data_IF_365598139618
#
_entry.id   IF_365598139618
#
_cell.length_a   1.000
_cell.length_b   1.000
_cell.length_c   1.000
_cell.angle_alpha   90.00
_cell.angle_beta   90.00
_cell.angle_gamma   90.00
#
_symmetry.space_group_name_H-M   'P 1'
#
loop_
_entity.id
_entity.type
_entity.pdbx_description
1 polymer ?
#
# COMPACT_ATOMS: atom_id res chain seq x y z
N UNK A 1 9.78 -77.32 20.74
CA UNK A 1 8.23 -77.33 20.62
C UNK A 1 7.06 -77.46 19.60
N UNK A 2 6.95 -78.51 19.27
CA UNK A 2 6.05 -78.77 18.24
C UNK A 2 4.45 -77.28 18.28
N UNK A 3 3.82 -77.24 17.80
CA UNK A 3 2.48 -77.48 17.39
C UNK A 3 2.30 -76.59 16.15
N UNK A 4 1.79 -76.97 14.70
CA UNK A 4 0.53 -77.65 14.20
C UNK A 4 -1.22 -77.26 14.75
N UNK A 5 -1.81 -76.81 14.22
CA UNK A 5 -2.64 -77.29 13.19
C UNK A 5 -3.75 -76.13 13.23
N UNK A 6 -4.78 -75.86 12.43
CA UNK A 6 -5.54 -76.80 11.90
C UNK A 6 -6.71 -75.86 10.86
N UNK A 7 -6.96 -76.28 9.27
CA UNK A 7 -7.82 -76.51 8.74
C UNK A 7 -9.26 -74.99 9.06
N UNK A 8 -9.47 -74.49 7.13
CA UNK A 8 -10.52 -75.43 6.17
C UNK A 8 -10.51 -74.00 4.90
N UNK A 9 -10.71 -74.26 3.97
CA UNK A 9 -11.19 -75.41 3.45
C UNK A 9 -12.35 -74.23 2.93
N UNK A 10 -13.22 -73.97 2.30
CA UNK A 10 -13.66 -74.42 0.23
C UNK A 10 -13.85 -73.10 -0.50
N UNK A 11 -13.25 -73.52 -1.54
CA UNK A 11 -14.35 -72.89 -2.75
C UNK A 11 -15.12 -72.00 -2.91
N UNK A 12 -14.82 -70.74 -4.13
CA UNK A 12 -14.83 -70.67 -5.73
C UNK A 12 -16.35 -70.92 -6.28
N UNK A 13 -16.49 -69.68 -6.81
CA UNK A 13 -17.45 -69.54 -7.89
C UNK A 13 -17.56 -68.14 -8.38
N UNK A 14 -16.84 -68.47 -9.81
CA UNK A 14 -16.63 -67.07 -10.56
C UNK A 14 -17.74 -67.07 -11.61
N UNK A 15 -18.36 -65.77 -11.49
CA UNK A 15 -19.24 -65.45 -12.50
C UNK A 15 -18.65 -64.44 -13.45
N UNK A 16 -18.77 -64.38 -14.43
CA UNK A 16 -18.80 -63.57 -15.46
C UNK A 16 -19.60 -62.25 -15.77
N UNK A 17 -19.68 -61.11 -15.97
CA UNK A 17 -20.52 -60.85 -15.97
C UNK A 17 -20.24 -59.41 -16.56
N UNK A 18 -20.22 -58.87 -18.30
CA UNK A 18 -19.94 -58.54 -19.25
C UNK A 18 -20.93 -57.25 -18.84
N UNK A 19 -20.12 -56.26 -19.07
CA UNK A 19 -20.62 -54.81 -18.94
C UNK A 19 -19.96 -54.09 -20.01
N UNK A 20 -20.35 -53.71 -21.15
CA UNK A 20 -20.73 -53.06 -22.23
C UNK A 20 -19.99 -51.71 -21.91
N UNK A 21 -18.86 -50.97 -22.85
CA UNK A 21 -19.05 -49.33 -22.73
C UNK A 21 -20.09 -48.70 -23.40
N UNK A 22 -20.92 -47.79 -22.01
CA UNK A 22 -21.93 -46.66 -22.53
C UNK A 22 -21.18 -45.33 -22.43
N UNK A 23 -20.65 -44.74 -23.37
CA UNK A 23 -20.53 -42.87 -23.22
C UNK A 23 -21.64 -42.50 -22.69
N UNK A 24 -20.87 -42.00 -21.34
CA UNK A 24 -21.72 -40.52 -20.82
C UNK A 24 -21.53 -40.34 -20.85
N UNK A 25 -22.53 -39.25 -21.88
CA UNK A 25 -22.31 -37.64 -22.20
C UNK A 25 -22.92 -37.16 -21.35
N UNK A 26 -22.15 -36.89 -20.28
CA UNK A 26 -23.01 -35.66 -18.97
C UNK A 26 -22.93 -34.04 -19.37
N UNK A 27 -24.36 -34.76 -20.00
CA UNK A 27 -24.75 -33.09 -20.46
C UNK A 27 -24.91 -32.60 -18.83
N UNK A 28 -24.05 -31.25 -18.94
CA UNK A 28 -23.97 -30.26 -17.57
C UNK A 28 -25.73 -30.09 -17.76
N UNK A 29 -26.64 -30.58 -17.56
CA UNK A 29 -28.02 -29.80 -17.18
C UNK A 29 -27.52 -28.39 -16.70
N UNK A 30 -28.34 -27.58 -17.00
CA UNK A 30 -28.31 -26.02 -16.51
C UNK A 30 -29.14 -26.28 -15.08
N UNK A 31 -28.84 -26.19 -13.78
CA UNK A 31 -29.49 -26.07 -12.67
C UNK A 31 -29.80 -24.98 -12.47
N UNK A 32 -31.10 -24.62 -12.81
CA UNK A 32 -31.91 -23.19 -12.66
C UNK A 32 -32.84 -24.11 -11.03
N UNK A 33 -31.70 -23.92 -9.75
CA UNK A 33 -32.58 -23.96 -8.53
C UNK A 33 -32.39 -22.35 -7.70
N UNK A 34 -33.91 -21.59 -7.87
CA UNK A 34 -33.96 -20.45 -7.19
C UNK A 34 -33.17 -20.55 -5.65
N UNK A 35 -32.09 -19.98 -5.39
CA UNK A 35 -31.59 -18.76 -5.05
C UNK A 35 -31.92 -17.26 -5.70
N UNK A 36 -32.99 -16.57 -4.95
CA UNK A 36 -33.03 -15.27 -5.26
C UNK A 36 -31.75 -14.58 -5.13
N UNK A 37 -30.79 -14.48 -6.51
CA UNK A 37 -29.94 -13.50 -6.73
C UNK A 37 -30.38 -12.36 -6.11
N UNK A 38 -29.68 -12.03 -5.06
CA UNK A 38 -30.34 -10.44 -5.04
C UNK A 38 -29.54 -9.79 -6.12
N UNK A 39 -30.52 -8.85 -6.77
CA UNK A 39 -29.51 -8.19 -7.99
C UNK A 39 -28.50 -7.39 -6.85
N UNK A 40 -27.55 -7.62 -6.78
CA UNK A 40 -26.55 -6.38 -7.02
C UNK A 40 -26.65 -5.12 -7.11
N UNK A 41 -26.35 -3.83 -6.94
CA UNK A 41 -26.19 -2.68 -7.34
C UNK A 41 -25.43 -2.55 -8.59
N UNK A 42 -25.49 -1.97 -9.66
CA UNK A 42 -24.63 -1.83 -10.54
C UNK A 42 -23.39 -1.50 -10.47
N UNK A 43 -22.32 -1.86 -10.25
CA UNK A 43 -20.61 -1.10 -9.77
C UNK A 43 -20.77 -0.11 -11.55
N UNK A 44 -20.48 1.16 -11.38
CA UNK A 44 -19.89 1.95 -12.70
C UNK A 44 -18.33 2.34 -12.58
N UNK A 45 -17.69 2.28 -13.59
CA UNK A 45 -16.11 2.32 -13.74
C UNK A 45 -16.47 3.62 -14.53
N UNK A 46 -15.95 5.11 -15.23
CA UNK A 46 -15.77 5.90 -16.10
C UNK A 46 -14.12 6.11 -16.22
N UNK A 47 -13.48 5.71 -17.44
CA UNK A 47 -12.36 5.85 -17.28
C UNK A 47 -12.07 7.34 -17.96
N UNK A 48 -12.92 8.24 -18.72
CA UNK A 48 -13.12 8.96 -18.98
C UNK A 48 -12.50 10.24 -17.81
N UNK A 49 -13.54 10.05 -16.57
CA UNK A 49 -13.50 10.89 -15.62
C UNK A 49 -12.14 10.39 -14.32
N UNK A 50 -11.04 11.78 -14.97
CA UNK A 50 -10.05 11.98 -14.00
C UNK A 50 -10.18 12.23 -12.87
N UNK A 51 -9.35 11.52 -11.73
CA UNK A 51 -9.72 12.02 -10.09
C UNK A 51 -7.64 12.28 -10.02
N UNK A 52 -7.37 12.11 -8.87
CA UNK A 52 -6.32 12.43 -8.03
C UNK A 52 -5.33 11.68 -9.11
N UNK A 53 -3.39 12.10 -9.45
CA UNK A 53 -2.47 11.26 -9.90
C UNK A 53 -2.22 10.65 -8.59
N UNK A 54 -1.93 9.43 -9.03
CA UNK A 54 -0.80 8.49 -7.73
C UNK A 54 -0.16 8.29 -7.94
N UNK A 55 1.20 8.84 -7.10
CA UNK A 55 2.17 8.38 -6.73
C UNK A 55 3.13 7.62 -6.46
N UNK A 56 2.30 6.25 -6.02
CA UNK A 56 2.85 5.04 -5.88
C UNK A 56 2.60 4.78 -3.98
N UNK A 57 2.54 3.00 -4.06
CA UNK A 57 2.35 2.46 -2.71
C UNK A 57 3.97 2.02 -2.72
N UNK A 58 4.44 2.16 -0.79
CA UNK A 58 5.42 2.13 -0.61
C UNK A 58 5.36 2.13 0.76
N UNK A 59 6.44 1.89 1.59
CA UNK A 59 6.75 1.15 2.84
C UNK A 59 8.39 2.05 3.26
N UNK A 60 8.60 1.92 4.83
CA UNK A 60 9.87 2.56 5.12
C UNK A 60 10.83 1.42 5.58
N UNK A 61 11.66 2.10 5.31
CA UNK A 61 13.43 1.51 5.90
C UNK A 61 13.88 2.23 6.98
N UNK A 62 14.11 2.41 8.07
CA UNK A 62 14.73 2.82 9.24
C UNK A 62 15.84 2.15 9.65
N UNK A 63 16.51 2.45 9.07
CA UNK A 63 17.88 2.04 8.95
C UNK A 63 18.49 2.53 10.78
N UNK A 64 19.04 1.53 11.43
CA UNK A 64 19.28 2.53 13.01
C UNK A 64 18.62 2.10 14.00
N UNK A 65 17.23 2.06 13.83
CA UNK A 65 16.41 1.19 14.63
C UNK A 65 15.90 -0.32 14.14
N UNK A 66 16.21 -0.34 12.78
CA UNK A 66 16.12 -1.90 12.82
C UNK A 66 17.11 -2.29 11.88
N UNK A 67 17.79 -3.75 11.36
CA UNK A 67 18.29 -3.73 10.53
C UNK A 67 18.00 -3.38 9.24
N UNK A 68 19.33 -2.89 8.18
CA UNK A 68 18.65 -2.29 6.72
C UNK A 68 18.07 -3.79 6.02
N UNK A 69 17.41 -3.80 5.07
CA UNK A 69 16.92 -4.59 3.85
C UNK A 69 18.09 -5.40 3.38
N UNK A 70 17.93 -6.80 2.90
CA UNK A 70 19.16 -7.44 2.05
C UNK A 70 18.45 -7.14 0.82
N UNK A 71 19.52 -7.78 -0.02
CA UNK A 71 19.89 -7.43 -1.41
C UNK A 71 18.40 -8.40 -2.14
N UNK A 72 18.03 -9.57 -1.14
CA UNK A 72 16.51 -10.10 -1.64
C UNK A 72 15.34 -9.40 -1.09
N UNK A 73 15.69 -8.98 -0.12
CA UNK A 73 14.38 -8.16 0.10
C UNK A 73 13.95 -6.94 -0.38
N UNK A 74 15.09 -6.21 -0.95
CA UNK A 74 15.13 -4.87 -1.53
C UNK A 74 14.08 -5.59 -2.55
N UNK A 75 14.97 -6.56 -3.62
CA UNK A 75 14.22 -7.21 -4.84
C UNK A 75 12.90 -7.84 -4.44
N UNK A 76 12.25 -8.26 -3.40
CA UNK A 76 11.19 -8.87 -3.40
C UNK A 76 10.03 -7.27 -2.69
N UNK A 77 10.91 -6.60 -1.97
CA UNK A 77 9.97 -4.89 -2.18
C UNK A 77 9.89 -4.39 -2.98
N UNK A 78 10.72 -4.05 -4.49
CA UNK A 78 10.36 -3.14 -5.26
C UNK A 78 10.37 -3.84 -6.76
N UNK A 79 10.95 -5.18 -7.04
CA UNK A 79 11.12 -5.40 -8.31
C UNK A 79 9.41 -5.20 -8.43
N UNK A 80 8.65 -5.61 -10.12
CA UNK A 80 7.25 -5.77 -10.22
C UNK A 80 7.44 -7.14 -10.55
N UNK A 81 8.21 -7.68 -11.09
CA UNK A 81 8.15 -9.05 -11.58
C UNK A 81 8.76 -9.89 -10.63
N UNK A 82 9.88 -9.93 -10.02
CA UNK A 82 10.31 -11.11 -8.65
C UNK A 82 9.58 -10.13 -7.14
N UNK A 83 8.91 -9.34 -7.20
CA UNK A 83 8.10 -8.72 -5.74
C UNK A 83 7.23 -8.41 -5.88
N UNK A 84 6.92 -7.25 -4.69
CA UNK A 84 5.36 -6.79 -4.75
C UNK A 84 5.05 -5.62 -5.33
N UNK A 85 6.53 -4.95 -5.96
CA UNK A 85 6.62 -3.96 -6.76
C UNK A 85 6.38 -2.84 -5.66
N UNK A 86 6.65 -2.10 -4.84
CA UNK A 86 6.85 -0.90 -3.94
C UNK A 86 7.65 -0.09 -5.21
N UNK A 87 7.14 1.05 -5.61
CA UNK A 87 6.98 2.17 -6.13
C UNK A 87 7.61 3.66 -4.86
N UNK A 88 7.11 3.22 -3.97
CA UNK A 88 7.77 4.22 -3.02
C UNK A 88 8.94 4.06 -1.26
N UNK A 89 10.00 4.53 -1.72
CA UNK A 89 10.13 4.58 -0.22
C UNK A 89 10.43 5.66 0.47
N UNK A 90 10.52 5.10 2.01
CA UNK A 90 10.35 6.18 2.80
C UNK A 90 11.80 5.83 3.53
N UNK A 91 12.55 6.99 3.98
CA UNK A 91 13.72 6.41 4.30
C UNK A 91 13.92 7.68 5.97
N UNK A 92 14.38 7.34 6.94
CA UNK A 92 14.50 8.29 8.09
C UNK A 92 16.42 9.05 7.39
N UNK A 93 16.06 10.10 8.04
CA UNK A 93 17.24 11.27 7.95
C UNK A 93 17.98 11.30 9.38
N UNK A 94 19.00 10.76 9.33
CA UNK A 94 19.65 10.87 10.63
C UNK A 94 20.26 12.11 11.47
N UNK A 95 20.09 12.04 12.70
CA UNK A 95 20.81 13.12 13.27
C UNK A 95 22.26 13.28 13.40
N UNK A 96 23.38 12.28 13.24
CA UNK A 96 24.15 12.12 12.67
C UNK A 96 24.91 11.80 11.51
N UNK A 97 25.35 13.12 10.80
CA UNK A 97 25.38 12.94 9.09
C UNK A 97 26.42 11.46 8.98
N UNK A 98 27.42 11.16 9.73
CA UNK A 98 27.87 9.90 9.67
C UNK A 98 27.52 8.63 9.13
N UNK A 99 26.43 8.69 9.39
CA UNK A 99 25.26 7.45 8.97
C UNK A 99 24.85 7.69 7.84
N UNK A 100 24.79 8.85 7.04
CA UNK A 100 24.39 9.11 5.54
C UNK A 100 24.45 8.01 4.71
N UNK A 101 25.70 8.43 4.43
CA UNK A 101 26.18 7.20 3.34
C UNK A 101 25.79 5.74 3.40
N UNK A 102 25.63 5.23 4.70
CA UNK A 102 24.68 4.15 5.21
C UNK A 102 23.32 3.93 4.58
N UNK A 103 22.58 5.16 4.42
CA UNK A 103 21.26 4.54 3.61
C UNK A 103 21.09 4.31 2.29
N UNK A 104 22.60 4.45 1.41
CA UNK A 104 22.81 4.42 -0.03
C UNK A 104 22.18 2.75 -0.47
N UNK A 105 22.36 1.85 0.13
CA UNK A 105 22.22 0.51 -0.58
C UNK A 105 20.70 0.15 -0.70
N UNK A 106 20.05 0.58 0.37
CA UNK A 106 18.79 0.20 -0.32
C UNK A 106 18.08 1.62 -0.92
N UNK A 107 17.95 3.06 -0.53
CA UNK A 107 17.69 3.59 -1.43
C UNK A 107 18.22 3.49 -3.54
N UNK A 108 19.50 3.61 -3.20
CA UNK A 108 19.87 2.91 -4.88
C UNK A 108 19.26 2.09 -5.72
N UNK A 109 18.74 0.60 -4.74
CA UNK A 109 18.29 -0.23 -4.74
C UNK A 109 16.70 0.09 -5.68
N UNK A 110 16.46 0.87 -4.68
CA UNK A 110 15.00 1.51 -4.81
C UNK A 110 14.54 2.25 -6.30
N UNK A 111 15.67 3.06 -6.54
CA UNK A 111 15.86 3.90 -7.48
C UNK A 111 15.64 2.99 -8.92
N UNK A 112 16.72 2.01 -8.58
CA UNK A 112 16.82 1.03 -9.55
C UNK A 112 15.85 0.59 -10.17
N UNK A 113 14.26 0.54 -9.47
CA UNK A 113 13.26 -0.13 -10.02
C UNK A 113 12.43 0.80 -10.31
N UNK A 114 13.00 2.13 -10.03
CA UNK A 114 12.00 3.14 -10.42
C UNK A 114 10.84 3.55 -9.22
N UNK A 115 11.48 3.12 -7.81
CA UNK A 115 10.49 3.99 -6.75
C UNK A 115 11.56 4.98 -6.52
N UNK A 116 10.16 5.95 -6.41
CA UNK A 116 10.47 7.44 -5.58
C UNK A 116 11.09 6.99 -4.19
N UNK A 117 12.02 7.78 -3.60
CA UNK A 117 12.33 7.92 -2.60
C UNK A 117 12.36 9.46 -2.04
N UNK A 118 11.38 8.86 -0.65
CA UNK A 118 10.75 10.06 0.66
C UNK A 118 11.63 10.39 1.81
N UNK A 119 12.07 11.18 2.27
CA UNK A 119 12.82 11.27 3.68
C UNK A 119 12.63 11.94 4.28
N UNK A 120 12.29 11.85 5.83
CA UNK A 120 11.66 12.23 7.04
C UNK A 120 12.96 12.45 7.95
N UNK A 121 13.25 13.65 8.58
CA UNK A 121 13.77 13.60 9.95
C UNK A 121 12.88 13.70 11.05
N UNK A 122 13.04 12.85 12.12
CA UNK A 122 12.50 12.27 13.37
C UNK A 122 13.06 13.76 14.34
N UNK A 123 13.89 14.34 14.20
CA UNK A 123 15.16 15.13 15.10
C UNK A 123 16.30 15.84 14.14
N UNK A 124 16.05 17.07 14.75
CA UNK A 124 17.21 17.56 14.42
C UNK A 124 18.97 17.11 15.08
N UNK A 125 19.60 17.44 14.74
CA UNK A 125 20.92 17.30 15.79
C UNK A 125 20.40 17.85 17.02
N UNK A 126 21.06 17.32 18.46
CA UNK A 126 21.00 17.93 19.66
C UNK A 126 21.00 19.13 19.68
N UNK A 127 22.24 19.98 19.45
CA UNK A 127 22.84 21.18 19.51
C UNK A 127 21.83 22.16 18.50
N UNK A 128 20.98 21.82 17.78
CA UNK A 128 20.44 22.56 16.82
C UNK A 128 18.67 22.57 17.75
N UNK A 129 18.71 22.02 18.83
CA UNK A 129 17.43 22.38 19.36
C UNK A 129 17.03 22.71 20.91
N UNK A 130 16.06 23.29 21.70
CA UNK A 130 16.20 23.97 22.60
C UNK A 130 16.15 23.24 23.79
N UNK A 131 16.13 21.79 23.64
CA UNK A 131 16.22 20.74 24.49
C UNK A 131 17.59 20.09 25.52
N UNK A 132 18.33 20.70 23.83
CA UNK A 132 20.05 20.24 24.10
C UNK A 132 20.22 18.62 23.83
N UNK A 133 18.94 17.40 23.03
CA UNK A 133 18.44 16.22 23.10
C UNK A 133 18.20 15.87 21.98
N UNK A 134 18.13 14.38 21.42
CA UNK A 134 17.31 14.36 20.34
C UNK A 134 16.42 13.82 20.64
N UNK A 135 15.14 13.53 21.87
CA UNK A 135 14.02 13.71 22.41
C UNK A 135 13.51 14.91 22.50
N UNK A 136 12.50 15.21 22.25
CA UNK A 136 11.19 16.15 22.34
C UNK A 136 12.22 17.46 22.21
N UNK A 137 11.55 18.78 22.46
CA UNK A 137 11.94 19.93 22.15
C UNK A 137 11.38 20.39 20.69
N UNK A 138 12.25 21.48 20.83
CA UNK A 138 11.72 22.20 19.07
C UNK A 138 13.54 22.55 18.47
N UNK A 139 13.56 23.22 17.24
CA UNK A 139 14.26 23.43 16.57
C UNK A 139 14.97 25.42 17.50
N UNK A 140 15.87 25.70 17.98
CA UNK A 140 16.26 26.86 17.72
C UNK A 140 16.01 27.75 16.42
N UNK A 141 15.60 28.79 16.57
CA UNK A 141 15.25 29.59 15.20
C UNK A 141 17.32 30.13 14.63
N UNK A 142 17.72 30.24 15.32
CA UNK A 142 19.39 30.65 15.71
C UNK A 142 19.48 29.41 14.41
N UNK A 143 19.48 28.15 14.76
CA UNK A 143 19.77 26.77 14.04
C UNK A 143 18.69 26.51 12.90
N UNK A 144 18.07 27.28 12.51
CA UNK A 144 17.35 27.21 11.05
C UNK A 144 18.15 26.66 9.50
N UNK A 145 18.83 27.63 9.14
CA UNK A 145 19.57 28.09 8.17
C UNK A 145 21.08 26.05 8.00
N UNK A 146 21.38 26.04 9.80
CA UNK A 146 22.12 24.71 9.89
C UNK A 146 21.04 23.48 10.02
N UNK A 147 20.28 23.79 10.27
CA UNK A 147 19.73 22.28 10.27
C UNK A 147 18.95 22.18 8.78
N UNK A 148 18.64 23.27 7.78
CA UNK A 148 18.59 23.43 6.32
C UNK A 148 19.70 22.88 5.74
N UNK A 149 20.74 23.02 6.06
CA UNK A 149 22.12 22.48 5.48
C UNK A 149 22.20 21.09 5.95
N UNK A 150 21.81 20.78 6.91
CA UNK A 150 21.96 18.90 7.74
C UNK A 150 20.89 18.08 6.47
N UNK A 151 19.83 18.92 6.43
CA UNK A 151 18.78 18.26 5.26
C UNK A 151 19.52 17.84 3.79
N UNK A 152 19.90 19.24 3.18
CA UNK A 152 20.46 19.34 2.05
C UNK A 152 21.38 18.04 2.22
N UNK A 153 22.31 18.28 3.49
CA UNK A 153 23.71 17.37 3.08
C UNK A 153 23.57 15.50 3.16
N UNK A 154 22.29 15.40 4.12
CA UNK A 154 21.45 13.97 3.59
C UNK A 154 21.31 13.82 1.71
N UNK A 155 20.46 14.46 1.79
CA UNK A 155 19.92 14.47 0.12
C UNK A 155 21.10 14.37 -0.68
N UNK A 156 22.11 15.31 -0.39
CA UNK A 156 23.65 15.10 -1.51
C UNK A 156 24.30 13.51 -1.14
N UNK A 157 24.46 13.47 0.04
CA UNK A 157 25.43 12.02 0.66
C UNK A 157 24.30 10.67 -0.11
N UNK A 158 23.16 11.03 -0.27
CA UNK A 158 22.41 10.26 -1.00
C UNK A 158 22.00 9.65 -2.17
N UNK A 159 22.54 10.49 -3.12
CA UNK A 159 22.08 11.13 -4.33
C UNK A 159 20.63 11.21 -4.57
N UNK A 160 20.80 12.23 -3.65
CA UNK A 160 18.95 12.92 -4.45
C UNK A 160 17.98 12.54 -3.75
N UNK A 161 16.71 12.98 -3.30
CA UNK A 161 15.75 12.29 -3.43
C UNK A 161 14.21 12.96 -3.58
N UNK A 162 12.98 12.19 -4.13
CA UNK A 162 12.49 12.90 -4.65
C UNK A 162 11.24 14.04 -3.94
N UNK A 163 11.49 14.15 -2.27
CA UNK A 163 10.77 14.90 -1.36
C UNK A 163 11.72 14.66 0.24
N UNK A 164 11.43 15.85 0.57
CA UNK A 164 12.27 15.76 1.99
C UNK A 164 11.26 16.64 3.02
N UNK A 165 11.11 15.64 4.19
CA UNK A 165 10.24 16.43 5.24
C UNK A 165 11.73 16.83 6.58
N UNK A 166 10.89 17.91 6.95
CA UNK A 166 11.83 18.14 8.31
C UNK A 166 11.36 17.95 9.61
N UNK A 167 10.43 17.33 9.59
CA UNK A 167 9.58 16.76 11.04
C UNK A 167 8.19 15.65 10.98
N UNK A 168 9.20 14.35 11.09
CA UNK A 168 8.04 13.76 11.40
C UNK A 168 7.27 13.76 12.78
N UNK A 169 6.11 13.84 12.58
CA UNK A 169 5.01 13.63 13.71
C UNK A 169 4.99 15.05 14.74
N UNK A 170 4.98 16.17 13.99
CA UNK A 170 5.19 17.27 15.29
C UNK A 170 4.34 17.74 16.39
N UNK A 171 3.55 16.87 16.08
CA UNK A 171 1.74 17.09 17.58
C UNK A 171 2.12 15.69 18.45
N UNK A 172 3.20 14.85 18.51
CA UNK A 172 3.36 14.12 19.36
C UNK A 172 4.50 13.11 20.31
N UNK A 173 4.06 13.71 21.33
CA UNK A 173 5.29 13.72 22.10
C UNK A 173 5.44 12.16 22.71
N UNK A 174 7.15 11.91 23.10
CA UNK A 174 7.33 10.23 23.05
C UNK A 174 8.89 10.68 23.29
N UNK A 175 8.99 9.26 23.72
CA UNK A 175 10.62 9.15 24.42
C UNK A 175 12.06 8.65 23.62
N UNK A 176 11.62 8.59 22.26
CA UNK A 176 12.11 8.47 21.48
C UNK A 176 12.84 9.91 20.15
N UNK A 177 13.30 9.52 19.37
CA UNK A 177 14.20 10.62 18.78
C UNK A 177 12.85 11.68 18.24
N UNK A 178 12.26 12.54 18.14
CA UNK A 178 11.44 13.48 18.18
C UNK A 178 11.79 15.00 18.17
N UNK A 179 11.03 15.80 17.53
CA UNK A 179 10.67 17.52 17.44
C UNK A 179 9.34 17.35 17.80
N UNK A 180 9.12 18.84 18.70
CA UNK A 180 7.52 18.81 18.76
C UNK A 180 7.38 20.77 18.31
N UNK A 181 7.64 20.86 17.10
CA UNK A 181 6.93 22.45 16.74
C UNK A 181 5.88 22.43 16.81
N UNK A 182 5.31 23.36 16.95
CA UNK A 182 3.68 24.02 16.34
C UNK A 182 3.38 23.88 15.02
N UNK A 183 2.39 23.91 14.18
CA UNK A 183 2.26 24.35 13.11
C UNK A 183 3.00 25.53 13.11
N UNK A 184 2.78 26.57 13.61
CA UNK A 184 3.23 28.10 13.44
C UNK A 184 4.77 27.88 13.42
N UNK A 185 5.44 27.41 13.96
CA UNK A 185 6.99 26.96 14.33
C UNK A 185 7.46 26.23 12.90
N UNK A 186 6.79 25.22 12.66
CA UNK A 186 7.16 24.48 11.49
C UNK A 186 6.92 24.83 10.39
N UNK A 187 5.65 26.12 9.91
CA UNK A 187 5.79 26.27 9.12
C UNK A 187 6.97 28.14 8.98
N UNK A 188 6.76 28.42 9.70
CA UNK A 188 8.31 29.49 9.78
C UNK A 188 9.65 28.66 9.33
N UNK A 189 9.76 27.65 10.18
CA UNK A 189 11.26 26.79 9.09
C UNK A 189 10.64 26.76 7.76
N UNK A 190 9.92 26.08 7.14
CA UNK A 190 9.70 25.84 5.70
C UNK A 190 9.73 27.34 5.12
N UNK A 191 9.35 28.31 5.47
CA UNK A 191 9.27 29.73 4.85
C UNK A 191 10.79 30.35 5.15
N UNK A 192 11.08 30.15 6.24
CA UNK A 192 12.65 30.82 5.80
C UNK A 192 13.46 29.52 5.32
N UNK A 193 13.70 28.41 5.13
CA UNK A 193 14.66 27.51 4.85
C UNK A 193 14.38 26.39 3.88
N UNK A 194 12.52 26.12 3.49
CA UNK A 194 12.27 25.47 2.77
C UNK A 194 13.23 25.22 1.30
N UNK A 195 13.54 26.21 0.83
CA UNK A 195 14.02 26.07 -0.69
C UNK A 195 15.46 25.70 -0.35
N UNK A 196 15.87 25.65 0.85
CA UNK A 196 17.33 25.22 1.10
C UNK A 196 17.68 23.73 1.39
N UNK A 197 16.67 23.34 1.38
CA UNK A 197 17.10 21.74 2.30
C UNK A 197 17.33 20.84 1.11
N UNK A 198 17.33 21.17 -0.15
CA UNK A 198 17.97 19.91 -0.82
C UNK A 198 17.22 19.35 -1.90
N UNK A 199 15.73 19.05 -1.36
CA UNK A 199 14.81 18.78 -2.31
C UNK A 199 13.08 19.15 -1.91
N UNK A 200 12.12 18.94 -3.01
CA UNK A 200 10.95 19.17 -2.71
C UNK A 200 10.56 19.26 -1.71
N UNK A 201 9.98 20.35 -0.59
CA UNK A 201 9.38 20.13 0.69
C UNK A 201 8.08 19.35 0.71
N UNK A 202 7.98 18.00 1.49
CA UNK A 202 6.60 17.57 2.27
C UNK A 202 6.68 17.62 3.81
N UNK A 203 5.36 18.16 3.96
CA UNK A 203 5.19 18.30 5.52
C UNK A 203 3.58 18.75 5.81
N UNK A 204 2.78 19.17 6.56
CA UNK A 204 4.08 18.57 7.66
C UNK A 204 3.77 17.72 8.81
N UNK A 205 3.10 16.17 8.47
CA UNK A 205 3.06 14.99 8.80
C UNK A 205 2.39 14.81 10.44
N UNK A 206 1.54 15.45 10.62
CA UNK A 206 0.75 15.10 11.70
C UNK A 206 0.74 13.91 11.79
N UNK A 207 0.57 13.59 13.18
CA UNK A 207 0.02 11.69 13.64
C UNK A 207 -1.12 10.95 12.92
N UNK A 208 -1.99 11.92 13.08
CA UNK A 208 -3.44 11.64 12.46
C UNK A 208 -4.24 12.23 11.39
N UNK A 209 -3.12 12.82 10.49
CA UNK A 209 -3.51 13.61 9.46
C UNK A 209 -4.37 15.13 9.76
N UNK A 210 -4.18 15.47 11.21
CA UNK A 210 -4.96 16.77 11.65
C UNK A 210 -5.07 17.63 10.49
N UNK A 211 -6.38 17.58 10.28
CA UNK A 211 -6.93 19.32 9.38
C UNK A 211 -6.75 20.22 10.02
N UNK A 212 -6.69 20.42 11.48
CA UNK A 212 -6.50 21.72 12.30
C UNK A 212 -4.67 21.60 12.12
N UNK A 213 -4.06 21.33 12.44
CA UNK A 213 -2.55 21.19 12.45
C UNK A 213 -2.02 21.42 10.69
N UNK A 214 -2.65 20.87 9.95
CA UNK A 214 -2.32 21.05 8.88
C UNK A 214 -2.48 22.35 8.05
N UNK A 215 -3.94 23.07 8.47
CA UNK A 215 -4.47 24.12 8.27
C UNK A 215 -3.41 25.12 9.26
N UNK A 216 -3.25 25.17 9.84
CA UNK A 216 -2.79 26.30 10.96
C UNK A 216 -0.85 26.65 10.28
N UNK A 217 -0.74 25.16 9.58
CA UNK A 217 0.56 24.93 8.86
C UNK A 217 0.79 25.97 7.94
N UNK A 218 -0.49 25.67 6.74
CA UNK A 218 -0.65 26.24 5.65
C UNK A 218 -1.12 27.76 5.86
N UNK A 219 -1.35 27.91 7.03
CA UNK A 219 -1.84 29.56 7.20
C UNK A 219 -0.70 30.55 6.77
N UNK A 220 0.71 29.84 7.21
CA UNK A 220 1.77 30.87 6.45
C UNK A 220 1.86 30.54 5.03
N UNK A 221 1.68 31.98 3.89
CA UNK A 221 1.32 31.68 2.33
C UNK A 221 2.81 31.87 2.32
N UNK A 222 4.17 32.01 3.02
CA UNK A 222 5.39 31.67 2.40
C UNK A 222 5.63 29.94 2.47
N UNK A 223 5.23 29.66 3.93
CA UNK A 223 5.19 27.97 3.84
C UNK A 223 4.43 27.65 3.08
N UNK A 224 2.89 27.39 2.93
CA UNK A 224 3.03 27.18 1.62
C UNK A 224 3.25 26.56 0.06
N UNK A 225 3.95 28.38 -0.41
CA UNK A 225 3.97 28.87 -1.18
C UNK A 225 5.32 27.55 -1.66
N UNK A 226 6.57 27.01 -0.28
CA UNK A 226 7.35 26.35 -0.40
C UNK A 226 7.13 24.79 -0.36
N UNK A 227 6.02 24.39 0.58
CA UNK A 227 5.20 22.91 0.63
C UNK A 227 4.97 22.40 -0.69
N UNK A 228 5.75 21.40 -1.42
CA UNK A 228 5.09 21.08 -2.63
C UNK A 228 4.02 19.65 -2.49
N UNK A 229 3.98 19.35 -1.12
CA UNK A 229 3.18 18.07 -0.74
C UNK A 229 2.38 17.92 0.35
N UNK A 230 1.47 17.67 0.62
CA UNK A 230 0.80 17.60 2.22
C UNK A 230 0.80 16.34 2.56
N UNK A 231 1.65 16.11 3.45
CA UNK A 231 1.96 14.75 4.20
C UNK A 231 0.92 14.97 5.51
N UNK A 232 0.93 13.37 6.29
CA UNK A 232 0.04 13.17 7.64
C UNK A 232 0.35 11.65 7.57
N UNK A 233 -0.12 11.05 8.80
CA UNK A 233 -0.15 9.83 9.16
C UNK A 233 -1.32 9.56 9.40
N UNK A 234 -1.91 8.30 9.47
CA UNK A 234 -3.75 7.99 10.09
C UNK A 234 -3.44 7.27 11.45
N UNK A 235 -2.96 7.51 12.37
CA UNK A 235 -2.51 6.71 13.60
C UNK A 235 -3.73 7.12 14.07
N UNK A 236 -5.08 6.48 14.47
CA UNK A 236 -6.13 7.00 15.30
C UNK A 236 -6.85 7.77 14.71
N UNK A 237 -6.73 7.98 13.28
CA UNK A 237 -7.89 8.34 12.42
C UNK A 237 -8.36 7.84 10.98
N UNK A 238 -9.33 8.13 10.27
CA UNK A 238 -9.81 7.66 9.30
C UNK A 238 -9.28 8.23 7.90
N UNK A 239 -9.20 8.02 6.84
CA UNK A 239 -8.52 8.99 5.47
C UNK A 239 -10.04 9.66 5.30
N UNK A 240 -10.05 11.10 5.18
CA UNK A 240 -10.85 11.72 4.50
C UNK A 240 -10.34 13.05 3.69
N UNK A 241 -11.10 13.51 3.12
CA UNK A 241 -10.83 14.38 1.62
C UNK A 241 -10.22 15.59 2.64
N UNK A 242 -9.18 16.16 1.95
CA UNK A 242 -8.15 16.96 2.50
C UNK A 242 -8.02 18.64 0.93
N UNK A 243 -9.03 19.62 1.30
CA UNK A 243 -9.25 20.24 0.60
C UNK A 243 -7.98 21.82 0.75
N UNK A 244 -6.68 20.90 0.75
CA UNK A 244 -5.63 21.71 0.66
C UNK A 244 -5.11 22.63 -0.71
N UNK A 245 -5.58 22.09 -1.71
CA UNK A 245 -4.84 22.56 -3.31
C UNK A 245 -3.60 21.99 -3.69
N UNK A 246 -3.28 21.48 -2.56
CA UNK A 246 -2.07 20.13 -2.63
C UNK A 246 -2.09 18.44 -3.39
N UNK A 247 -1.17 18.13 -3.35
CA UNK A 247 -1.36 16.33 -3.19
C UNK A 247 -1.31 16.05 -1.99
N UNK A 248 -1.97 14.88 -1.37
CA UNK A 248 -1.65 14.47 -0.33
C UNK A 248 -1.29 13.10 -0.46
N UNK A 249 -0.29 13.24 0.76
CA UNK A 249 0.44 12.07 0.50
C UNK A 249 0.05 11.37 2.12
N UNK A 250 -0.23 10.10 2.34
CA UNK A 250 -0.44 9.20 3.74
C UNK A 250 0.79 8.49 3.65
N UNK A 251 2.01 9.11 4.51
CA UNK A 251 3.22 8.61 4.87
C UNK A 251 3.93 7.89 5.67
N UNK A 252 3.12 7.32 6.65
CA UNK A 252 3.31 6.25 7.37
C UNK A 252 1.93 5.66 8.21
N UNK A 253 2.01 4.43 7.91
CA UNK A 253 1.15 4.09 8.83
C UNK A 253 1.34 2.31 9.28
N UNK A 254 0.72 1.95 10.26
CA UNK A 254 0.49 0.05 10.17
C UNK A 254 -0.68 0.16 10.31
N UNK A 255 -1.16 -1.01 10.12
CA UNK A 255 -3.01 -1.03 10.60
C UNK A 255 -2.60 -1.98 11.72
N UNK A 256 -2.14 -3.46 12.13
CA UNK A 256 -1.87 -3.30 13.70
C UNK A 256 -0.51 -3.91 13.74
N UNK A 257 -0.62 -4.78 14.70
CA UNK A 257 1.13 -5.13 15.05
C UNK A 257 0.82 -6.81 14.98
N UNK A 258 -0.05 -7.67 14.68
CA UNK A 258 -0.21 -9.00 14.55
C UNK A 258 0.32 -9.13 13.59
N UNK A 259 0.71 -10.70 13.40
CA UNK A 259 1.32 -11.13 12.17
C UNK A 259 0.53 -11.24 11.01
N UNK A 260 1.69 -10.38 10.29
CA UNK A 260 1.33 -10.56 9.12
C UNK A 260 0.33 -11.24 7.91
N UNK A 261 0.74 -12.56 8.20
CA UNK A 261 -0.17 -13.90 7.41
C UNK A 261 -1.64 -14.33 8.34
N UNK A 262 -2.28 -13.72 8.98
CA UNK A 262 -3.24 -13.36 9.64
C UNK A 262 -4.24 -12.66 8.50
N UNK A 263 -4.77 -13.74 7.45
CA UNK A 263 -5.91 -13.06 6.83
C UNK A 263 -6.65 -11.77 7.07
N UNK A 264 -7.51 -11.83 7.71
CA UNK A 264 -8.36 -10.68 8.00
C UNK A 264 -7.86 -9.44 8.60
N UNK A 265 -6.48 -9.15 8.88
CA UNK A 265 -5.72 -8.29 8.99
C UNK A 265 -4.89 -7.63 7.71
N UNK A 266 -4.55 -8.68 7.12
CA UNK A 266 -4.23 -8.62 5.80
C UNK A 266 -5.32 -7.83 4.84
N UNK A 267 -6.18 -8.30 4.80
CA UNK A 267 -7.43 -8.06 4.08
C UNK A 267 -8.06 -6.25 4.25
N UNK A 268 -8.05 -5.95 5.80
CA UNK A 268 -8.01 -4.74 6.50
C UNK A 268 -7.32 -3.92 5.89
N UNK A 269 -5.81 -4.12 5.89
CA UNK A 269 -4.59 -2.95 5.10
C UNK A 269 -4.77 -3.02 3.88
N UNK A 270 -5.58 -4.02 2.78
CA UNK A 270 -6.46 -3.13 1.48
C UNK A 270 -6.98 -2.74 2.12
N UNK A 271 -8.16 -2.58 2.87
CA UNK A 271 -9.32 -1.60 2.58
C UNK A 271 -8.73 -0.36 3.17
N UNK A 272 -7.86 0.06 4.29
CA UNK A 272 -7.17 0.95 4.14
C UNK A 272 -6.60 1.63 3.03
N UNK A 273 -5.68 1.02 2.18
CA UNK A 273 -5.46 1.62 0.98
C UNK A 273 -6.46 1.93 0.49
N UNK A 274 -7.82 1.38 -0.03
CA UNK A 274 -8.96 1.85 -0.64
C UNK A 274 -9.38 3.11 -0.10
N UNK A 275 -9.35 3.27 1.18
CA UNK A 275 -9.86 4.14 1.53
C UNK A 275 -9.34 6.07 1.67
N UNK A 276 -7.83 5.62 1.64
CA UNK A 276 -6.90 6.64 1.25
C UNK A 276 -7.17 7.17 -0.20
N UNK A 277 -7.22 5.71 -0.88
CA UNK A 277 -7.55 6.09 -2.48
C UNK A 277 -8.86 7.28 -2.95
N UNK A 278 -9.92 6.06 -2.44
CA UNK A 278 -11.15 7.23 -2.43
C UNK A 278 -11.24 8.70 -1.32
N UNK A 279 -10.31 8.62 -0.65
CA UNK A 279 -10.07 10.27 0.18
C UNK A 279 -9.72 11.21 -0.77
N UNK A 280 -9.34 10.60 -2.12
CA UNK A 280 -8.42 11.56 -3.08
C UNK A 280 -6.74 11.71 -2.37
N UNK A 281 -6.18 10.52 -2.08
CA UNK A 281 -4.92 10.66 -1.95
C UNK A 281 -4.12 10.06 -2.95
N UNK A 282 -3.19 10.74 -2.82
CA UNK A 282 -1.88 10.45 -4.03
C UNK A 282 -0.83 9.39 -3.87
N UNK A 283 -0.15 8.76 -2.31
CA UNK A 283 0.43 8.10 -2.24
C UNK A 283 0.00 7.17 -0.60
N UNK A 284 0.40 5.97 -0.58
CA UNK A 284 0.09 5.23 0.58
C UNK A 284 1.66 4.54 1.17
N UNK A 285 2.01 4.85 2.32
CA UNK A 285 3.26 4.38 2.76
C UNK A 285 3.08 3.66 4.16
N UNK A 286 3.45 2.53 4.33
CA UNK A 286 3.45 1.65 5.26
C UNK A 286 4.76 1.69 5.83
N UNK A 287 4.14 1.70 7.26
CA UNK A 287 5.77 1.33 8.40
C UNK A 287 6.57 0.63 7.58
N UNK A 288 7.71 -0.71 8.68
CA UNK A 288 8.37 -0.93 8.30
C UNK A 288 7.98 -1.59 7.22
N UNK A 289 8.92 -2.27 5.92
CA UNK A 289 8.77 -2.82 5.03
C UNK A 289 8.62 -4.36 5.73
N UNK A 290 10.15 -4.53 6.23
CA UNK A 290 10.40 -5.78 6.61
C UNK A 290 9.65 -5.64 8.09
N UNK A 291 8.69 -6.73 8.96
CA UNK A 291 8.57 -6.97 10.08
C UNK A 291 7.66 -7.97 10.33
N UNK A 292 7.38 -8.37 12.02
CA UNK A 292 6.32 -9.72 11.71
C UNK A 292 5.43 -9.22 11.46
N UNK A 293 4.59 -8.08 11.12
CA UNK A 293 3.20 -6.95 10.93
C UNK A 293 3.71 -6.76 9.60
N UNK A 294 4.98 -6.76 8.74
CA UNK A 294 5.23 -5.86 8.00
C UNK A 294 4.39 -7.02 6.60
N UNK A 295 5.09 -6.23 5.21
CA UNK A 295 4.93 -6.72 4.34
C UNK A 295 6.11 -7.66 3.55
N UNK A 296 7.05 -7.45 4.37
CA UNK A 296 8.14 -9.19 4.24
C UNK A 296 8.43 -9.44 5.78
N UNK A 297 8.05 -10.49 5.82
CA UNK A 297 8.48 -11.11 7.28
C UNK A 297 9.81 -10.83 7.91
N UNK A 298 10.52 -11.56 9.07
CA UNK A 298 11.94 -11.35 9.33
C UNK A 298 12.80 -12.23 8.33
N UNK A 299 12.25 -13.13 7.72
CA UNK A 299 12.72 -14.15 7.05
C UNK A 299 13.18 -13.95 5.81
N UNK A 300 12.47 -12.53 5.37
CA UNK A 300 11.73 -11.89 3.61
C UNK A 300 10.98 -12.55 3.08
N UNK A 301 10.45 -13.15 3.59
CA UNK A 301 9.03 -13.88 2.83
C UNK A 301 7.89 -12.62 2.62
N UNK A 302 7.31 -12.89 1.63
CA UNK A 302 6.49 -11.75 1.40
C UNK A 302 4.75 -12.56 2.15
N UNK A 303 4.72 -11.96 3.02
CA UNK A 303 3.15 -11.86 3.73
C UNK A 303 2.17 -11.61 3.06
N UNK A 304 0.82 -12.23 3.98
CA UNK A 304 -0.46 -11.60 3.62
C UNK A 304 -0.88 -10.07 3.17
N UNK A 305 -0.47 -9.81 3.93
CA UNK A 305 -0.03 -8.15 4.02
C UNK A 305 0.83 -7.73 2.55
N UNK A 306 1.71 -8.29 2.55
CA UNK A 306 2.62 -7.84 1.26
C UNK A 306 1.72 -8.01 -0.16
N UNK A 307 1.30 -9.62 0.02
CA UNK A 307 -0.21 -9.80 -0.99
C UNK A 307 -1.08 -8.61 -1.34
N UNK A 308 -1.31 -8.34 -0.63
CA UNK A 308 -2.54 -7.30 -0.38
C UNK A 308 -2.34 -6.30 -0.65
N UNK A 309 -1.00 -5.25 -0.33
CA UNK A 309 -0.56 -4.06 -1.07
C UNK A 309 -0.22 -4.14 -2.52
N UNK A 310 0.62 -5.54 -2.78
CA UNK A 310 0.54 -5.88 -4.47
C UNK A 310 -0.22 -5.74 -5.51
N UNK A 311 -2.02 -6.03 -4.71
CA UNK A 311 -3.15 -5.60 -5.47
C UNK A 311 -2.97 -4.33 -5.88
N UNK A 312 -2.77 -3.59 -5.40
CA UNK A 312 -2.01 -1.72 -5.72
C UNK A 312 -0.88 -1.80 -6.91
N UNK A 313 0.52 -2.29 -5.59
CA UNK A 313 1.41 -1.58 -6.00
C UNK A 313 1.85 -2.30 -7.38
N UNK A 314 2.15 -3.27 -7.82
CA UNK A 314 2.28 -4.11 -9.05
C UNK A 314 1.29 -3.38 -10.16
N UNK A 315 0.06 -2.83 -10.48
CA UNK A 315 -0.42 -2.72 -11.47
C UNK A 315 -0.55 -1.39 -11.77
N UNK A 316 -0.60 -0.63 -10.59
CA UNK A 316 -1.08 0.80 -10.03
C UNK A 316 0.07 1.42 -10.38
N UNK A 317 0.43 1.71 -11.21
CA UNK A 317 2.13 2.45 -11.41
C UNK A 317 2.24 4.06 -10.92
N UNK A 318 3.76 4.39 -10.69
CA UNK A 318 3.30 6.13 -10.37
C UNK A 318 2.93 6.96 -12.17
N UNK A 319 2.25 7.43 -11.82
CA UNK A 319 1.57 8.67 -13.04
C UNK A 319 0.20 7.64 -13.79
N UNK A 320 -0.11 6.70 -13.14
CA UNK A 320 -1.35 6.29 -13.29
C UNK A 320 -2.09 7.33 -12.77
N UNK A 321 -3.53 7.74 -12.86
CA UNK A 321 -4.61 8.05 -12.73
C UNK A 321 -5.85 7.45 -11.96
N UNK A 322 -6.31 7.83 -10.95
CA UNK A 322 -7.38 7.22 -10.18
C UNK A 322 -8.53 7.71 -10.93
N UNK A 323 -9.75 6.82 -11.44
CA UNK A 323 -10.57 7.40 -11.82
C UNK A 323 -12.01 6.94 -11.56
N UNK A 324 -13.05 7.53 -11.54
CA UNK A 324 -14.68 7.60 -11.19
C UNK A 324 -15.15 5.95 -11.29
N UNK A 325 -15.25 5.79 -10.32
CA UNK A 325 -16.01 4.53 -9.68
C UNK A 325 -17.00 4.20 -8.67
N UNK A 326 -17.79 3.76 -8.85
CA UNK A 326 -19.10 2.96 -7.45
C UNK A 326 -18.17 2.57 -6.56
N UNK A 327 -17.51 3.11 -5.52
CA UNK A 327 -16.35 2.73 -4.74
C UNK A 327 -16.95 1.70 -3.46
N UNK A 328 -18.18 1.70 -3.04
CA UNK A 328 -19.34 0.58 -2.30
C UNK A 328 -19.94 0.15 -2.97
N UNK A 329 -20.16 -0.56 -3.92
CA UNK A 329 -21.51 -0.38 -4.76
C UNK A 329 -22.36 -1.82 -4.09
N UNK A 330 -22.17 -2.62 -3.15
CA UNK A 330 -22.52 -3.69 -2.31
C UNK A 330 -21.85 -3.41 -0.99
N UNK A 331 -22.90 -3.63 0.05
CA UNK A 331 -22.37 -3.58 1.49
C UNK A 331 -20.79 -4.63 1.57
N UNK A 332 -19.94 -4.31 1.98
CA UNK A 332 -18.41 -5.05 1.90
C UNK A 332 -17.54 -5.22 0.75
N UNK A 333 -18.45 -5.01 -0.82
CA UNK A 333 -17.28 -4.81 -1.67
C UNK A 333 -17.16 -3.42 -1.78
N UNK A 334 -15.81 -2.76 -1.50
CA UNK A 334 -14.98 -2.07 -2.15
C UNK A 334 -14.12 -1.73 -3.60
N UNK A 335 -14.28 -0.88 -4.23
CA UNK A 335 -13.65 -0.86 -5.48
C UNK A 335 -13.34 0.53 -6.08
N UNK A 336 -11.69 0.28 -5.92
CA UNK A 336 -11.08 1.78 -6.83
C UNK A 336 -10.44 1.06 -8.32
N UNK A 337 -10.90 1.85 -9.03
CA UNK A 337 -10.07 1.93 -10.53
C UNK A 337 -9.19 2.89 -11.01
N UNK A 338 -8.11 2.62 -12.04
CA UNK A 338 -7.22 3.40 -12.06
C UNK A 338 -7.16 3.46 -13.59
N UNK A 339 -6.10 4.46 -14.29
CA UNK A 339 -5.78 4.37 -15.80
C UNK A 339 -5.04 5.27 -15.61
N UNK A 340 -3.26 4.45 -16.72
CA UNK A 340 -2.55 4.35 -17.33
C UNK A 340 -2.48 4.34 -18.64
N UNK A 341 -1.97 5.26 -19.42
CA UNK A 341 -2.45 5.80 -21.00
C UNK A 341 -3.74 4.46 -21.21
N UNK A 342 -3.79 3.61 -21.82
CA UNK A 342 -5.13 2.94 -22.44
C UNK A 342 -5.80 1.61 -21.26
N UNK A 343 -4.32 1.52 -20.04
CA UNK A 343 -4.78 0.23 -19.22
C UNK A 343 -5.49 0.51 -18.54
N UNK A 344 -6.25 -0.19 -17.88
CA UNK A 344 -7.21 -0.12 -16.69
C UNK A 344 -6.74 -1.16 -16.11
N UNK A 345 -7.22 -0.73 -14.62
CA UNK A 345 -6.68 -1.16 -13.13
C UNK A 345 -7.60 -1.21 -12.74
N UNK A 346 -8.87 -1.78 -11.87
CA UNK A 346 -9.36 -2.34 -10.96
C UNK A 346 -9.13 -3.35 -9.69
N UNK A 347 -8.96 -3.01 -9.03
CA UNK A 347 -8.75 -3.26 -7.42
C UNK A 347 -9.84 -3.75 -6.66
N UNK A 348 -10.66 -4.51 -6.12
CA UNK A 348 -11.77 -4.80 -5.72
C UNK A 348 -11.33 -6.04 -4.12
N UNK A 349 -12.16 -5.48 -3.41
CA UNK A 349 -12.06 -5.84 -1.76
C UNK A 349 -13.54 -6.45 -1.53
N UNK A 350 -13.25 -7.77 -1.34
CA UNK A 350 -14.74 -8.44 -0.54
C UNK A 350 -14.37 -8.65 0.40
N UNK A 351 -15.22 -7.96 1.64
CA UNK A 351 -14.81 -8.59 3.17
C UNK A 351 -16.00 -9.63 3.60
N UNK A 352 -17.06 -10.16 2.53
CA UNK A 352 -17.82 -10.71 2.82
C UNK A 352 -17.64 -11.67 3.08
N UNK A 353 -17.87 -12.79 4.03
CA UNK A 353 -17.58 -14.04 4.32
C UNK A 353 -18.68 -15.30 3.52
N UNK A 354 -18.87 -14.96 2.19
CA UNK A 354 -20.14 -15.57 1.08
C UNK A 354 -19.36 -14.92 0.26
N UNK A 355 -19.38 -15.86 -1.21
CA UNK A 355 -19.21 -14.98 -2.84
C UNK A 355 -20.35 -14.28 -2.53
N UNK A 356 -19.63 -13.19 -3.35
CA UNK A 356 -20.69 -12.18 -3.77
C UNK A 356 -20.25 -11.68 -4.88
N UNK A 357 -21.91 -11.42 -5.88
CA UNK A 357 -22.15 -11.26 -7.27
C UNK A 357 -22.16 -9.81 -7.94
N UNK A 358 -20.77 -9.08 -8.11
CA UNK A 358 -20.86 -8.17 -8.26
C UNK A 358 -21.05 -7.88 -9.89
N UNK A 359 -22.19 -6.77 -10.37
CA UNK A 359 -22.01 -6.59 -11.86
C UNK A 359 -20.92 -5.41 -11.64
N UNK A 360 -20.35 -4.69 -13.64
CA UNK A 360 -19.23 -3.68 -13.37
C UNK A 360 -20.04 -3.28 -14.69
N UNK A 361 -20.09 -2.29 -15.07
CA UNK A 361 -20.04 -1.37 -16.72
C UNK A 361 -18.48 -0.44 -16.24
N UNK A 362 -17.99 -0.44 -18.08
CA UNK A 362 -17.09 0.45 -18.33
C UNK A 362 -17.33 0.99 -19.00
N UNK A 363 -17.47 2.43 -19.21
CA UNK A 363 -17.42 3.80 -20.15
C UNK A 363 -15.99 4.59 -20.30
N UNK A 364 -16.10 4.58 -21.01
CA UNK A 364 -14.71 5.85 -21.78
C UNK A 364 -13.30 5.48 -21.82
N UNK A 365 -13.29 3.79 -22.14
CA UNK A 365 -12.72 2.77 -22.67
C UNK A 365 -13.31 1.73 -23.11
N UNK A 366 -12.30 0.79 -24.19
CA UNK A 366 -12.89 -0.21 -24.77
C UNK A 366 -11.75 -1.43 -24.86
N UNK A 367 -11.90 -2.44 -24.15
CA UNK A 367 -10.69 -3.59 -23.90
C UNK A 367 -11.32 -4.57 -24.45
N UNK A 368 -10.57 -5.62 -24.74
CA UNK A 368 -11.44 -7.14 -25.05
C UNK A 368 -11.13 -8.07 -23.54
N UNK A 369 -10.53 -7.41 -23.01
CA UNK A 369 -10.61 -8.36 -21.26
C UNK A 369 -10.07 -7.79 -20.29
N UNK A 370 -9.56 -8.85 -19.29
CA UNK A 370 -9.27 -8.63 -17.82
C UNK A 370 -8.36 -9.75 -17.76
N UNK A 371 -6.59 -9.76 -17.20
CA UNK A 371 -6.11 -10.30 -16.84
C UNK A 371 -6.49 -10.45 -15.19
N UNK A 372 -7.41 -11.42 -14.37
CA UNK A 372 -7.50 -11.17 -13.35
C UNK A 372 -6.24 -12.12 -12.28
N UNK A 373 -6.21 -11.11 -11.13
CA UNK A 373 -5.54 -11.72 -9.88
C UNK A 373 -6.21 -11.88 -8.20
N UNK A 374 -6.05 -12.84 -7.60
CA UNK A 374 -6.88 -12.87 -6.60
C UNK A 374 -5.66 -13.68 -5.60
N UNK A 375 -6.06 -12.85 -4.57
CA UNK A 375 -5.66 -13.27 -2.66
C UNK A 375 -6.78 -13.96 -2.04
N UNK A 376 -6.89 -14.64 -1.83
CA UNK A 376 -7.59 -15.26 -0.30
C UNK A 376 -7.14 -15.66 0.78
N UNK A 377 -7.58 -16.38 2.35
CA UNK A 377 -6.67 -17.19 3.26
C UNK A 377 -5.72 -18.41 2.37
N UNK A 378 -6.15 -18.59 1.53
CA UNK A 378 -5.36 -19.94 0.20
C UNK A 378 -4.75 -19.74 -0.30
N UNK A 379 -4.88 -19.04 -1.28
CA UNK A 379 -3.59 -18.23 -2.56
C UNK A 379 -3.48 -16.71 -2.29
N UNK A 380 -2.45 -16.37 -3.07
CA UNK A 380 -1.54 -15.52 -3.33
C UNK A 380 -1.84 -15.06 -5.03
N UNK A 381 -2.17 -14.06 -5.45
CA UNK A 381 -2.04 -13.64 -6.60
C UNK A 381 -2.68 -14.49 -7.53
N UNK A 382 -3.33 -15.45 -7.26
CA UNK A 382 -3.71 -16.70 -8.71
C UNK A 382 -4.53 -15.95 -9.78
N UNK A 383 -3.92 -16.19 -10.83
CA UNK A 383 -4.04 -15.75 -11.89
C UNK A 383 -4.94 -16.49 -12.38
N UNK A 384 -6.24 -15.90 -13.41
CA UNK A 384 -6.58 -16.16 -14.63
C UNK A 384 -7.27 -15.03 -15.17
N UNK A 385 -8.01 -15.13 -16.39
CA UNK A 385 -8.35 -14.38 -17.61
C UNK A 385 -10.09 -14.53 -17.39
N UNK A 386 -10.49 -13.22 -17.45
CA UNK A 386 -11.56 -12.66 -17.60
C UNK A 386 -12.17 -11.68 -18.76
N UNK A 387 -13.25 -12.29 -19.86
CA UNK A 387 -13.48 -12.00 -21.23
C UNK A 387 -14.57 -11.01 -21.15
N UNK A 388 -14.51 -9.94 -21.73
CA UNK A 388 -15.28 -8.56 -21.52
C UNK A 388 -16.15 -8.76 -22.78
N UNK A 389 -17.27 -8.54 -23.02
CA UNK A 389 -18.18 -8.04 -24.39
C UNK A 389 -19.16 -6.82 -23.58
N UNK A 390 -18.92 -5.67 -25.19
CA UNK A 390 -20.30 -4.86 -24.49
C UNK A 390 -19.88 -3.79 -23.46
N UNK A 391 -19.19 -3.82 -22.75
CA UNK A 391 -18.27 -2.94 -21.50
C UNK A 391 -19.33 -3.49 -20.43
N UNK A 392 -19.57 -4.52 -20.30
CA UNK A 392 -20.50 -5.04 -18.91
C UNK A 392 -19.79 -6.17 -18.88
N UNK A 393 -19.28 -6.57 -17.39
CA UNK A 393 -19.34 -8.01 -16.89
C UNK A 393 -19.65 -8.11 -15.72
N UNK A 394 -19.56 -9.41 -15.01
CA UNK A 394 -20.43 -9.53 -13.86
C UNK A 394 -18.91 -10.50 -13.07
N UNK A 395 -18.88 -10.40 -11.71
CA UNK A 395 -18.17 -11.35 -11.01
C UNK A 395 -18.05 -11.68 -9.99
N UNK A 396 -18.46 -13.54 -10.16
CA UNK A 396 -18.66 -13.88 -8.78
C UNK A 396 -17.32 -13.69 -7.35
N UNK A 397 -17.16 -12.75 -6.89
CA UNK A 397 -15.57 -12.29 -6.13
C UNK A 397 -15.82 -13.34 -4.65
N UNK A 398 -14.46 -13.77 -4.53
CA UNK A 398 -14.95 -15.23 -3.56
C UNK A 398 -14.72 -14.89 -1.92
N UNK A 399 -14.90 -15.45 -1.06
CA UNK A 399 -15.30 -14.88 0.14
C UNK A 399 -13.96 -14.26 0.93
N UNK A 400 -14.36 -13.20 1.79
CA UNK A 400 -12.86 -12.48 2.72
C UNK A 400 -11.92 -12.54 1.23
N UNK A 401 -11.95 -11.65 0.09
CA UNK A 401 -10.80 -11.44 -1.21
C UNK A 401 -10.35 -10.56 -1.15
N UNK A 402 -9.43 -10.52 -2.06
CA UNK A 402 -8.92 -9.20 -2.85
C UNK A 402 -9.03 -9.33 -4.58
N UNK A 403 -9.34 -8.48 -5.03
CA UNK A 403 -9.13 -9.10 -6.33
C UNK A 403 -8.64 -7.66 -7.49
N UNK A 404 -7.57 -7.97 -8.24
CA UNK A 404 -7.01 -6.91 -8.77
C UNK A 404 -7.62 -7.65 -10.82
N UNK A 405 -8.18 -6.20 -11.52
CA UNK A 405 -8.39 -6.65 -13.11
C UNK A 405 -7.34 -5.98 -13.64
N UNK A 406 -6.58 -6.34 -14.49
CA UNK A 406 -5.95 -5.18 -15.76
C UNK A 406 -6.48 -5.43 -17.09
N UNK A 407 -6.90 -4.48 -17.64
CA UNK A 407 -7.21 -4.93 -18.97
C UNK A 407 -6.10 -5.17 -19.82
N UNK A 408 -6.44 -5.98 -21.10
CA UNK A 408 -5.90 -5.69 -22.46
C UNK A 408 -7.16 -6.10 -23.80
#
# INVERSE_FOLDING_TARGET
MMKKQLCCLLTAAVIFVSCKKSTVTTNIAEESTGSQKQTQALATINASALQQNIRGFGGASIRGWIADLTSDQRTKAFSVNNGIGLSVLRVRVPFNSADFAAEKPTIDAAKANGAMVVATAWTAPASMKTSNNIVGGKLKTTSYADYAAHLKSFVTAVGGVSAISPCNEPDWVTDYESMNPTATELADFVAAQGSNCGAPIMAPEPLGMSQTYINSYLSNPTAKSKTSYVCGHIYGATPTVLNTGKETWMTEHYYDTNDANIWSGALNTAKEIHDCMNAGYNMYVWWYIRRSYGFLDESGNVTKRGYAIAHFAKWVRPGANKISCTSNPTPGVYVTAYKNGSQIVTVIINQNTATTYQNFTLSGATISGFNRYVTTSGANLAANTLGVSGGSFGLNLAPSSITTLVSY
#
